data_IF_793476019645
#
_entry.id   IF_793476019645
#
_cell.length_a   1.000
_cell.length_b   1.000
_cell.length_c   1.000
_cell.angle_alpha   90.00
_cell.angle_beta   90.00
_cell.angle_gamma   90.00
#
_symmetry.space_group_name_H-M   'P 1'
#
loop_
_entity.id
_entity.type
_entity.pdbx_description
1 polymer ?
#
# COMPACT_ATOMS: atom_id res chain seq x y z
N UNK A 1 0.88 -13.27 11.59
CA UNK A 1 0.39 -11.70 11.27
C UNK A 1 0.39 -11.05 10.44
N UNK A 2 1.94 -10.18 10.14
CA UNK A 2 2.46 -9.17 9.43
C UNK A 2 2.44 -9.95 7.65
N UNK A 3 2.80 -11.09 7.48
CA UNK A 3 3.04 -11.80 5.85
C UNK A 3 1.34 -11.86 5.79
N UNK A 4 0.12 -11.93 6.28
CA UNK A 4 -0.90 -12.08 5.71
C UNK A 4 -1.40 -10.74 5.54
N UNK A 5 -1.26 -9.83 6.22
CA UNK A 5 -1.67 -8.19 5.67
C UNK A 5 -0.62 -7.85 4.58
N UNK A 6 0.91 -8.67 4.45
CA UNK A 6 1.84 -8.00 3.44
C UNK A 6 1.02 -8.56 2.09
N UNK A 7 0.36 -10.17 2.08
CA UNK A 7 -0.01 -10.65 0.97
C UNK A 7 -1.60 -10.07 0.65
N UNK A 8 -2.54 -9.32 1.24
CA UNK A 8 -3.30 -8.85 1.24
C UNK A 8 -3.45 -7.55 0.61
N UNK A 9 -2.13 -6.71 0.95
CA UNK A 9 -1.53 -5.73 0.30
C UNK A 9 -1.12 -5.70 -1.21
N UNK A 10 -0.55 -6.64 -1.61
CA UNK A 10 0.17 -7.18 -2.75
C UNK A 10 -1.25 -7.40 -3.92
N UNK A 11 -2.12 -8.21 -2.94
CA UNK A 11 -3.52 -8.47 -3.79
C UNK A 11 -4.17 -6.89 -3.65
N UNK A 12 -4.22 -6.43 -3.15
CA UNK A 12 -4.90 -4.71 -3.39
C UNK A 12 -3.92 -3.81 -4.96
N UNK A 13 -2.67 -3.92 -4.41
CA UNK A 13 -1.89 -3.45 -5.92
C UNK A 13 -1.99 -4.19 -6.68
N UNK A 14 -2.51 -4.98 -6.70
CA UNK A 14 -2.26 -6.28 -8.33
C UNK A 14 -3.27 -5.47 -9.12
N UNK A 15 -5.01 -5.50 -8.17
CA UNK A 15 -6.29 -4.97 -8.29
C UNK A 15 -6.11 -3.59 -9.39
N UNK A 16 -5.16 -2.58 -8.44
CA UNK A 16 -4.90 -1.42 -8.59
C UNK A 16 -4.32 -1.04 -10.12
N UNK A 17 -3.17 -2.36 -10.19
CA UNK A 17 -2.23 -2.15 -11.46
C UNK A 17 -3.58 -3.02 -12.91
N UNK A 18 -4.11 -3.79 -12.41
CA UNK A 18 -5.48 -4.43 -13.26
C UNK A 18 -6.54 -3.44 -13.67
N UNK A 19 -6.63 -2.41 -13.07
CA UNK A 19 -7.66 -1.48 -12.73
C UNK A 19 -7.33 0.06 -13.61
N UNK A 20 -5.63 -0.33 -14.10
CA UNK A 20 -4.92 1.00 -14.96
C UNK A 20 -4.62 2.16 -13.78
N UNK A 21 -5.35 2.19 -12.66
CA UNK A 21 -4.69 3.37 -11.74
C UNK A 21 -3.28 3.54 -11.75
N UNK A 22 -2.55 2.56 -11.75
CA UNK A 22 -1.15 2.76 -11.60
C UNK A 22 0.02 1.59 -12.77
N UNK A 23 1.03 1.77 -13.13
CA UNK A 23 1.84 0.92 -14.28
C UNK A 23 1.49 0.07 -13.70
N UNK A 24 1.69 -1.28 -14.64
CA UNK A 24 1.91 -2.82 -14.47
C UNK A 24 3.55 -2.81 -13.70
N UNK A 25 4.37 -2.20 -14.37
CA UNK A 25 5.91 -2.39 -14.27
C UNK A 25 5.94 -1.60 -12.88
N UNK A 26 5.15 -0.66 -12.20
CA UNK A 26 5.75 0.06 -10.88
C UNK A 26 5.90 -1.29 -9.58
N UNK A 27 7.54 -0.98 -9.59
CA UNK A 27 8.12 -1.83 -8.78
C UNK A 27 7.61 -1.31 -7.00
N UNK A 28 7.27 -1.86 -5.84
CA UNK A 28 6.42 -1.09 -5.10
C UNK A 28 7.11 -2.08 -3.47
N UNK A 29 7.44 -1.18 -2.99
CA UNK A 29 8.46 -1.82 -1.84
C UNK A 29 7.40 -1.74 -0.44
N UNK A 30 6.61 -2.99 -0.37
CA UNK A 30 5.49 -3.14 0.87
C UNK A 30 6.32 -2.66 1.89
N UNK A 31 6.34 -1.66 3.33
CA UNK A 31 7.26 -2.05 4.28
C UNK A 31 5.77 -1.86 5.55
N UNK A 32 5.79 -2.90 6.08
CA UNK A 32 4.46 -2.94 6.83
C UNK A 32 5.28 -2.82 8.71
N UNK A 33 5.34 -1.97 9.28
CA UNK A 33 5.79 -2.17 11.11
C UNK A 33 4.43 -1.94 11.47
N UNK A 34 4.91 -1.91 13.11
CA UNK A 34 4.32 -1.48 14.28
C UNK A 34 3.84 0.27 14.49
N UNK A 35 2.99 0.42 14.44
CA UNK A 35 2.37 2.14 14.60
C UNK A 35 2.94 2.20 16.20
N UNK A 36 3.18 3.56 16.28
CA UNK A 36 3.63 3.56 17.62
C UNK A 36 3.11 4.28 18.50
N UNK A 37 2.00 4.44 18.11
CA UNK A 37 0.76 4.84 18.87
C UNK A 37 -0.29 4.37 18.70
N UNK A 38 -0.83 3.26 19.72
CA UNK A 38 -1.93 2.65 19.61
C UNK A 38 -3.35 3.04 19.24
N UNK A 39 -3.23 4.43 19.09
CA UNK A 39 -4.68 5.08 18.63
C UNK A 39 -4.87 4.61 17.24
N UNK A 40 -3.79 4.63 16.75
CA UNK A 40 -3.10 4.36 15.02
C UNK A 40 -3.61 2.85 14.80
N UNK A 41 -3.90 2.04 15.75
CA UNK A 41 -3.92 0.61 15.26
C UNK A 41 -2.62 0.33 15.69
N UNK A 42 -2.55 -1.31 15.12
CA UNK A 42 -1.57 -2.11 15.73
C UNK A 42 -0.63 -1.82 14.40
N UNK A 43 -0.71 -1.69 13.38
CA UNK A 43 0.19 -1.87 12.25
C UNK A 43 -0.15 -0.70 11.15
N UNK A 44 0.87 -0.42 10.51
CA UNK A 44 1.13 1.06 9.38
C UNK A 44 1.89 0.44 8.41
N UNK A 45 1.37 1.06 7.41
CA UNK A 45 2.29 0.60 6.38
C UNK A 45 2.37 1.76 5.08
N UNK A 46 3.64 1.85 4.42
CA UNK A 46 4.22 2.81 3.51
C UNK A 46 3.30 3.11 2.06
N UNK A 47 2.59 1.95 1.76
CA UNK A 47 2.21 1.57 0.48
C UNK A 47 1.21 2.63 -0.37
N UNK A 48 0.40 3.16 0.33
CA UNK A 48 -0.35 4.63 0.04
C UNK A 48 0.42 5.58 -0.58
N UNK A 49 1.75 5.89 0.68
CA UNK A 49 2.67 7.42 0.12
C UNK A 49 3.48 7.07 -1.13
N UNK A 50 4.04 5.30 -1.38
CA UNK A 50 4.67 5.22 -2.69
C UNK A 50 3.88 5.19 -3.76
N UNK A 51 2.55 4.55 -3.95
CA UNK A 51 1.20 4.19 -4.92
C UNK A 51 1.03 5.27 -5.57
N UNK A 52 0.80 6.70 -4.52
CA UNK A 52 0.19 7.89 -4.99
C UNK A 52 0.88 8.12 -5.76
N UNK A 53 2.33 8.94 -5.99
CA UNK A 53 2.82 9.13 -7.57
C UNK A 53 2.85 8.33 -8.59
N UNK A 54 2.76 7.00 -8.58
CA UNK A 54 2.61 6.28 -9.55
C UNK A 54 1.23 6.38 -10.29
N UNK A 55 0.22 6.55 -9.28
CA UNK A 55 -1.30 6.73 -9.78
C UNK A 55 -1.71 8.14 -9.83
N UNK A 56 -1.08 9.10 -9.78
CA UNK A 56 -1.35 10.64 -9.44
C UNK A 56 -2.14 11.33 -8.93
N UNK A 57 -2.30 10.71 -7.82
CA UNK A 57 -3.72 10.84 -6.47
C UNK A 57 -2.57 11.24 -5.49
N UNK A 58 -3.32 11.67 -4.39
CA UNK A 58 -3.52 11.98 -3.08
C UNK A 58 -3.13 10.77 -2.38
N UNK A 59 -2.02 10.33 -1.48
CA UNK A 59 -1.84 9.16 -0.86
C UNK A 59 -3.05 8.92 0.39
N UNK A 60 -3.87 10.07 0.68
CA UNK A 60 -5.02 9.98 1.34
C UNK A 60 -6.08 9.20 0.65
N UNK A 61 -6.52 9.70 -0.65
CA UNK A 61 -7.48 9.32 -1.84
C UNK A 61 -6.99 7.86 -2.60
N UNK A 62 -6.15 6.85 -2.09
CA UNK A 62 -5.84 5.67 -2.23
C UNK A 62 -5.99 5.19 -0.92
#
# INVERSE_FOLDING_TARGET
>A
MKKKLEALIQQAVATLKNDGVIAEDTNVSIIIDRCRDAQHGDFASNVAMVLAKPAKMNPRQL
#
